data_IF_366058848959
#
_entry.id   IF_366058848959
#
_cell.length_a   1.000
_cell.length_b   1.000
_cell.length_c   1.000
_cell.angle_alpha   90.00
_cell.angle_beta   90.00
_cell.angle_gamma   90.00
#
_symmetry.space_group_name_H-M   'P 1'
#
loop_
_entity.id
_entity.type
_entity.pdbx_description
1 polymer ?
#
# COMPACT_ATOMS: atom_id res chain seq x y z
N UNK A 1 -10.34 2.36 -18.37
CA UNK A 1 -10.66 1.77 -16.46
C UNK A 1 -10.81 2.71 -15.60
N UNK A 2 -11.99 2.62 -14.95
CA UNK A 2 -11.90 3.73 -13.68
C UNK A 2 -10.94 4.03 -12.75
N UNK A 3 -10.07 5.20 -12.64
CA UNK A 3 -9.05 5.57 -11.49
C UNK A 3 -10.13 5.38 -10.28
N UNK A 4 -9.74 4.86 -8.83
CA UNK A 4 -10.00 5.22 -7.63
C UNK A 4 -9.22 5.88 -7.33
N UNK A 5 -9.76 7.49 -7.15
CA UNK A 5 -9.08 8.26 -6.29
C UNK A 5 -9.52 7.99 -4.53
N UNK A 6 -8.79 7.52 -3.56
CA UNK A 6 -9.33 7.35 -2.61
C UNK A 6 -8.94 9.01 -1.40
N UNK A 7 -9.21 9.07 -0.40
CA UNK A 7 -8.98 10.19 0.46
C UNK A 7 -8.13 9.74 1.48
N UNK A 8 -6.66 10.06 1.99
CA UNK A 8 -6.43 10.00 3.40
C UNK A 8 -7.05 10.27 4.58
N UNK A 9 -6.55 9.68 5.95
CA UNK A 9 -7.30 9.79 7.17
C UNK A 9 -8.09 11.50 7.42
N UNK A 10 -7.37 12.18 6.35
CA UNK A 10 -7.41 14.03 6.57
C UNK A 10 -8.43 14.35 5.82
N UNK A 11 -8.86 13.34 4.85
CA UNK A 11 -9.99 13.90 3.63
C UNK A 11 -9.00 14.48 2.28
N UNK A 12 -7.86 14.53 2.33
CA UNK A 12 -7.43 14.65 1.31
C UNK A 12 -6.95 13.55 0.27
N UNK A 13 -7.10 13.99 -1.28
CA UNK A 13 -7.16 13.20 -2.07
C UNK A 13 -5.42 12.19 -2.01
N UNK A 14 -5.51 10.83 -2.30
CA UNK A 14 -4.01 10.50 -2.50
C UNK A 14 -3.27 10.59 -3.58
N UNK A 15 -2.14 11.07 -4.00
CA UNK A 15 -1.41 11.72 -5.27
C UNK A 15 -1.74 10.41 -6.28
N UNK A 16 -1.75 9.39 -6.26
CA UNK A 16 -2.12 8.22 -6.99
C UNK A 16 -3.47 7.39 -7.05
N UNK A 17 -3.86 7.00 -7.99
CA UNK A 17 -4.87 6.11 -8.59
C UNK A 17 -4.58 5.02 -7.25
N UNK A 18 -5.58 4.16 -6.66
CA UNK A 18 -5.15 2.86 -5.71
C UNK A 18 -5.48 1.94 -6.64
N UNK A 19 -4.70 0.63 -6.35
CA UNK A 19 -4.66 -0.42 -7.07
C UNK A 19 -5.64 -1.30 -6.48
N UNK A 20 -7.22 -1.60 -7.98
CA UNK A 20 -7.61 -2.48 -7.23
C UNK A 20 -7.32 -3.97 -6.74
N UNK A 21 -7.08 -4.47 -5.46
CA UNK A 21 -6.92 -5.65 -4.72
C UNK A 21 -7.95 -5.81 -4.05
N UNK A 22 -8.00 -6.93 -3.90
CA UNK A 22 -8.92 -7.56 -2.45
C UNK A 22 -8.98 -7.36 -1.33
N UNK A 23 -9.38 -7.08 -0.51
CA UNK A 23 -9.87 -6.09 0.65
C UNK A 23 -8.95 -7.36 1.98
N UNK A 24 -8.70 -8.67 1.63
CA UNK A 24 -7.80 -9.39 2.13
C UNK A 24 -6.29 -9.13 2.02
N UNK A 25 -6.03 -8.91 0.91
CA UNK A 25 -4.85 -8.36 0.13
C UNK A 25 -3.96 -7.22 0.92
N UNK A 26 -5.24 -5.96 0.77
CA UNK A 26 -5.08 -4.86 1.46
C UNK A 26 -4.63 -4.81 2.81
N UNK A 27 -5.52 -5.78 3.92
CA UNK A 27 -5.68 -5.95 4.70
C UNK A 27 -4.09 -6.10 5.31
N UNK A 28 -3.53 -7.43 4.82
CA UNK A 28 -2.69 -8.30 4.85
C UNK A 28 -1.08 -6.83 4.78
N UNK A 29 -0.90 -6.42 3.65
CA UNK A 29 0.01 -5.53 3.12
C UNK A 29 0.20 -4.19 3.99
N UNK A 30 -1.34 -3.76 4.36
CA UNK A 30 -1.05 -2.55 5.32
C UNK A 30 -0.73 -3.08 7.02
N UNK A 31 -0.73 -4.16 7.52
CA UNK A 31 -0.50 -4.96 8.46
C UNK A 31 0.98 -5.02 8.35
N UNK A 32 1.09 -5.19 7.51
CA UNK A 32 2.87 -6.07 7.68
C UNK A 32 3.63 -4.38 7.52
N UNK A 33 3.39 -4.06 6.56
CA UNK A 33 4.06 -2.64 6.53
C UNK A 33 3.82 -1.62 8.00
N UNK A 34 2.71 -1.59 8.92
CA UNK A 34 2.37 -1.17 9.93
C UNK A 34 3.15 -1.58 11.79
N UNK A 35 2.97 -3.06 11.14
CA UNK A 35 4.07 -3.73 11.87
C UNK A 35 5.66 -3.37 12.33
N UNK A 36 6.13 -3.33 10.90
CA UNK A 36 7.54 -2.93 10.41
C UNK A 36 7.35 -1.23 10.18
N UNK A 37 6.92 -0.23 11.07
CA UNK A 37 6.76 1.14 10.29
C UNK A 37 8.00 1.49 10.64
N UNK A 38 8.34 1.09 11.82
CA UNK A 38 9.86 2.24 12.16
C UNK A 38 11.18 2.29 10.88
N UNK A 39 10.35 1.51 9.86
CA UNK A 39 11.40 1.38 8.56
C UNK A 39 10.98 2.33 7.36
N UNK A 40 9.93 2.39 7.91
CA UNK A 40 9.08 3.62 7.00
C UNK A 40 8.59 5.07 6.99
N UNK A 41 9.05 5.16 8.00
CA UNK A 41 8.38 6.61 8.98
C UNK A 41 9.10 7.34 8.39
N UNK A 42 8.22 8.86 7.66
CA UNK A 42 8.85 9.86 6.81
C UNK A 42 9.32 9.36 5.50
N UNK A 43 9.16 8.50 5.12
CA UNK A 43 8.92 8.36 3.74
C UNK A 43 7.80 8.25 3.08
N UNK A 44 7.42 9.09 2.03
CA UNK A 44 5.88 9.44 1.35
C UNK A 44 5.90 8.39 0.37
N UNK A 45 6.77 7.55 -0.13
CA UNK A 45 6.45 6.50 -1.05
C UNK A 45 8.19 5.20 -0.45
N UNK A 46 7.23 4.15 -0.49
CA UNK A 46 8.05 2.48 0.18
C UNK A 46 7.51 1.80 -0.63
N UNK A 47 8.55 1.10 -1.27
CA UNK A 47 8.70 -0.54 -1.38
C UNK A 47 8.67 -1.69 -0.87
N UNK A 48 7.61 -2.25 -0.61
CA UNK A 48 7.20 -3.59 0.34
C UNK A 48 7.38 -4.68 -0.60
N UNK A 49 8.79 -5.12 -0.42
CA UNK A 49 8.22 -6.81 -0.96
C UNK A 49 7.66 -7.93 -0.08
N UNK A 50 7.19 -8.76 -0.24
CA UNK A 50 6.02 -10.06 0.58
C UNK A 50 5.36 -10.89 -0.38
N UNK A 51 5.27 -11.75 -0.19
CA UNK A 51 4.40 -12.57 -0.73
C UNK A 51 3.07 -12.55 -1.00
N UNK A 52 2.15 -12.73 -2.27
CA UNK A 52 0.73 -12.19 -1.89
C UNK A 52 -0.03 -13.44 -1.34
N UNK A 53 -1.28 -13.25 -1.21
CA UNK A 53 -1.96 -14.74 -0.92
C UNK A 53 -2.01 -15.63 -1.62
N UNK A 54 -1.80 -15.93 -2.73
CA UNK A 54 -1.28 -16.86 -3.66
C UNK A 54 0.39 -17.42 -3.81
N UNK A 55 0.78 -16.81 -2.39
CA UNK A 55 2.56 -17.14 -1.71
C UNK A 55 3.60 -16.46 -3.52
N UNK A 56 3.09 -16.00 -4.10
CA UNK A 56 3.61 -15.08 -4.65
C UNK A 56 4.97 -14.23 -4.18
N UNK A 57 5.74 -14.19 -4.90
CA UNK A 57 7.15 -13.24 -4.40
C UNK A 57 6.95 -11.97 -5.41
N UNK A 58 6.27 -10.70 -4.59
CA UNK A 58 5.97 -9.48 -5.29
C UNK A 58 6.40 -8.50 -4.37
N UNK A 59 6.16 -6.91 -4.74
CA UNK A 59 6.63 -5.87 -4.63
C UNK A 59 5.53 -5.24 -4.24
N UNK A 60 5.05 -4.46 -4.11
CA UNK A 60 4.13 -3.58 -3.01
C UNK A 60 5.07 -1.86 -3.55
N UNK A 61 4.21 -0.99 -4.31
CA UNK A 61 4.61 0.34 -4.20
C UNK A 61 3.08 1.50 -3.09
N UNK A 62 3.61 1.68 -2.31
CA UNK A 62 3.03 2.45 -1.67
C UNK A 62 2.81 3.69 -1.58
N UNK A 63 2.35 4.57 -1.32
CA UNK A 63 1.87 6.02 -1.00
C UNK A 63 1.99 5.91 0.28
N UNK A 64 2.59 6.36 1.35
CA UNK A 64 2.34 6.32 2.54
C UNK A 64 2.51 7.88 3.57
N UNK A 65 0.93 7.76 4.13
CA UNK A 65 0.92 9.45 4.22
C UNK A 65 0.80 9.27 6.03
N UNK A 66 1.62 8.55 6.18
CA UNK A 66 1.22 7.96 7.83
C UNK A 66 0.63 6.44 8.39
N UNK A 67 1.37 6.41 9.54
CA UNK A 67 0.90 4.97 10.33
C UNK A 67 -0.32 4.48 10.06
N UNK A 68 -0.33 3.17 9.15
CA UNK A 68 -1.81 2.95 9.23
C UNK A 68 -2.83 3.57 7.62
N UNK A 69 -2.05 5.04 7.26
CA UNK A 69 -2.74 5.71 6.21
C UNK A 69 -2.02 5.56 4.83
N UNK A 70 -2.02 4.58 4.39
CA UNK A 70 -1.64 4.04 3.12
C UNK A 70 -2.13 3.59 1.79
N UNK A 71 -1.79 4.05 0.62
CA UNK A 71 -2.12 3.32 -1.01
C UNK A 71 -1.52 2.77 -1.29
N UNK A 72 -1.95 1.43 -2.00
CA UNK A 72 -1.46 1.03 -2.41
C UNK A 72 -1.41 0.97 -3.89
N UNK A 73 -0.13 1.45 -4.70
CA UNK A 73 -0.52 2.22 -6.59
C UNK A 73 -0.01 1.17 -7.11
N UNK A 74 0.76 0.05 -6.67
CA UNK A 74 1.13 -0.95 -7.72
C UNK A 74 1.75 -2.19 -6.98
N UNK A 75 1.87 -3.37 -7.94
CA UNK A 75 2.11 -4.48 -7.40
C UNK A 75 2.89 -5.25 -8.71
N UNK A 76 4.18 -5.69 -8.32
CA UNK A 76 4.77 -6.36 -9.35
C UNK A 76 5.88 -7.71 -8.95
N UNK A 77 5.90 -8.74 -10.05
CA UNK A 77 6.07 -9.78 -9.45
C UNK A 77 7.36 -9.70 -9.61
N UNK A 78 8.64 -10.33 -8.73
CA UNK A 78 9.79 -11.11 -9.39
C UNK A 78 10.24 -11.84 -10.44
#
# INVERSE_FOLDING_TARGET
MKEIFRCDMNGVPYLFPSLKLENAEIAKVCHEISTNYGKYKGKEFIMHRTKDLDRNCCIYFVENRGYGDYNIVGKYYD
#
